data_IF_835155605992
#
_entry.id   IF_835155605992
#
_cell.length_a   1.000
_cell.length_b   1.000
_cell.length_c   1.000
_cell.angle_alpha   90.00
_cell.angle_beta   90.00
_cell.angle_gamma   90.00
#
_symmetry.space_group_name_H-M   'P 1'
#
loop_
_entity.id
_entity.type
_entity.pdbx_description
1 polymer ?
#
# COMPACT_ATOMS: atom_id res chain seq x y z
N UNK A 1 -32.47 -1.88 -9.51
CA UNK A 1 -31.58 -2.78 -9.48
C UNK A 1 -30.29 -2.01 -9.97
N UNK A 2 -29.45 -1.73 -8.93
CA UNK A 2 -28.19 -0.91 -9.02
C UNK A 2 -27.30 -1.88 -10.18
N UNK A 3 -26.66 -1.83 -11.02
CA UNK A 3 -25.81 -2.49 -12.02
C UNK A 3 -24.58 -2.17 -11.31
N UNK A 4 -23.91 -3.13 -10.66
CA UNK A 4 -22.51 -3.25 -10.44
C UNK A 4 -21.56 -3.17 -11.39
N UNK A 5 -21.19 -1.88 -11.64
CA UNK A 5 -20.15 -2.05 -12.81
C UNK A 5 -18.79 -2.81 -12.07
N UNK A 6 -18.55 -4.01 -12.94
CA UNK A 6 -17.01 -4.32 -12.52
C UNK A 6 -16.43 -3.17 -13.25
N UNK A 7 -15.82 -2.59 -11.95
CA UNK A 7 -14.62 -1.90 -11.55
C UNK A 7 -13.50 -2.69 -12.06
N UNK A 8 -12.72 -1.96 -13.32
CA UNK A 8 -11.80 -1.99 -14.38
C UNK A 8 -10.58 -2.64 -13.55
N UNK A 9 -9.96 -3.94 -13.46
CA UNK A 9 -8.72 -4.43 -12.85
C UNK A 9 -7.59 -3.29 -12.81
N UNK A 10 -6.70 -2.51 -11.96
CA UNK A 10 -5.88 -1.68 -11.85
C UNK A 10 -4.46 -2.71 -12.37
N UNK A 11 -4.49 -3.25 -13.35
CA UNK A 11 -3.32 -4.17 -14.13
C UNK A 11 -2.09 -3.52 -13.82
N UNK A 12 -1.51 -2.18 -13.72
CA UNK A 12 -0.67 -1.34 -12.95
C UNK A 12 -0.38 -1.88 -11.56
N UNK A 13 -1.07 -1.27 -10.85
CA UNK A 13 -1.20 -1.96 -9.10
C UNK A 13 -0.89 -3.65 -8.93
N UNK A 14 -1.52 -4.41 -9.96
CA UNK A 14 -1.81 -5.87 -9.89
C UNK A 14 0.35 -6.39 -10.61
N UNK A 15 0.40 -5.45 -11.46
CA UNK A 15 1.79 -6.26 -12.07
C UNK A 15 2.92 -5.40 -11.29
N UNK A 16 2.90 -4.84 -10.19
CA UNK A 16 3.73 -3.97 -9.15
C UNK A 16 4.59 -5.02 -7.93
N UNK A 17 6.24 -4.50 -7.73
CA UNK A 17 6.64 -5.37 -7.12
C UNK A 17 6.03 -5.34 -5.58
N UNK A 18 4.84 -4.21 -5.23
CA UNK A 18 4.47 -4.38 -4.23
C UNK A 18 3.37 -5.21 -3.71
N UNK A 19 3.15 -6.51 -4.78
CA UNK A 19 2.39 -7.35 -4.99
C UNK A 19 3.15 -8.28 -3.99
N UNK A 20 4.27 -8.57 -3.87
CA UNK A 20 5.33 -9.53 -3.43
C UNK A 20 5.24 -9.36 -2.25
N UNK A 21 4.76 -8.16 -0.95
CA UNK A 21 4.34 -7.85 0.07
C UNK A 21 3.01 -8.63 0.31
N UNK A 22 3.66 -9.65 1.34
CA UNK A 22 2.42 -10.33 2.07
C UNK A 22 0.98 -9.45 2.29
N UNK A 23 -0.13 -10.11 2.12
CA UNK A 23 -1.60 -9.49 2.36
C UNK A 23 -1.55 -8.32 1.84
N UNK A 24 -0.82 -7.51 0.93
CA UNK A 24 -0.93 -6.64 0.18
C UNK A 24 -2.42 -6.56 -0.93
N UNK A 25 -3.44 -5.43 -0.93
CA UNK A 25 -3.98 -5.84 -1.78
C UNK A 25 -3.96 -4.72 -2.79
N UNK A 26 -4.68 -5.13 -3.84
CA UNK A 26 -4.21 -4.20 -5.35
C UNK A 26 -4.65 -2.54 -5.42
N UNK A 27 -5.65 -2.83 -4.48
CA UNK A 27 -5.80 -1.08 -4.19
C UNK A 27 -5.07 0.01 -3.84
N UNK A 28 -4.49 -0.34 -2.22
CA UNK A 28 -3.40 -0.12 -1.80
C UNK A 28 -2.00 -0.26 -2.33
N UNK A 29 -1.78 -1.05 -3.00
CA UNK A 29 -0.75 -1.08 -4.48
C UNK A 29 -1.13 0.22 -5.10
N UNK A 30 -1.96 0.46 -5.52
CA UNK A 30 -2.26 1.34 -6.25
C UNK A 30 -1.96 2.71 -5.87
N UNK A 31 -2.54 3.01 -4.54
CA UNK A 31 -2.19 3.99 -3.60
C UNK A 31 -0.71 4.00 -3.24
N UNK A 32 -0.27 3.06 -3.22
CA UNK A 32 1.53 3.36 -3.32
C UNK A 32 1.84 3.96 -4.74
N UNK A 33 1.54 3.68 -5.93
CA UNK A 33 1.81 4.20 -7.17
C UNK A 33 1.48 5.85 -7.07
N UNK A 34 -0.15 6.16 -7.04
CA UNK A 34 -0.45 7.49 -6.63
C UNK A 34 0.70 8.16 -5.93
N UNK A 35 1.00 8.02 -4.65
CA UNK A 35 1.48 8.18 -3.75
C UNK A 35 3.30 8.29 -4.31
N UNK A 36 3.70 8.04 -5.79
CA UNK A 36 5.00 8.50 -6.70
C UNK A 36 5.37 7.20 -5.93
N UNK A 37 5.53 6.13 -5.69
CA UNK A 37 6.26 4.73 -5.26
C UNK A 37 6.19 3.84 -6.25
N UNK A 38 7.54 3.37 -6.90
CA UNK A 38 7.18 2.53 -8.32
C UNK A 38 7.59 1.13 -7.36
N UNK A 39 8.24 1.06 -6.89
CA UNK A 39 9.50 -0.06 -6.25
C UNK A 39 9.29 -0.23 -4.87
N UNK A 40 10.05 -1.40 -4.05
CA UNK A 40 9.43 -1.86 -3.03
C UNK A 40 10.88 -0.91 -2.37
N UNK A 41 12.01 -1.33 -3.19
CA UNK A 41 13.32 -0.42 -1.89
C UNK A 41 13.17 0.76 -2.17
N UNK A 42 12.15 1.59 -2.75
CA UNK A 42 12.20 3.16 -2.76
C UNK A 42 11.49 3.33 -1.21
N UNK A 43 11.09 2.51 -0.69
CA UNK A 43 10.17 2.22 0.36
C UNK A 43 10.81 2.26 1.56
N UNK A 44 12.32 2.30 1.37
CA UNK A 44 13.31 2.41 2.24
C UNK A 44 13.88 3.80 3.23
N UNK A 45 13.38 3.63 4.47
CA UNK A 45 13.40 5.29 4.62
C UNK A 45 12.85 6.12 4.64
N UNK A 46 11.56 6.27 3.88
CA UNK A 46 10.39 6.75 3.74
C UNK A 46 9.71 6.61 5.02
N UNK A 47 8.81 7.65 5.56
CA UNK A 47 7.94 7.78 6.44
C UNK A 47 6.56 7.42 6.04
N UNK A 48 6.02 6.22 6.26
CA UNK A 48 4.31 5.86 6.32
C UNK A 48 3.32 6.78 6.26
N UNK A 49 3.53 7.89 6.99
CA UNK A 49 2.31 8.87 7.44
C UNK A 49 2.67 10.04 6.50
N UNK A 50 3.86 10.48 6.28
CA UNK A 50 4.19 11.27 4.70
C UNK A 50 3.47 10.85 3.61
N UNK A 51 4.12 9.71 3.19
CA UNK A 51 3.60 9.04 1.79
C UNK A 51 1.90 9.03 2.21
N UNK A 52 1.48 8.51 3.01
CA UNK A 52 -0.06 8.74 2.69
C UNK A 52 -0.82 9.79 3.13
N UNK A 53 -0.01 10.95 3.48
CA UNK A 53 -0.62 12.61 3.38
C UNK A 53 -0.36 12.99 1.64
N UNK A 54 0.66 12.75 1.53
CA UNK A 54 0.99 12.76 -0.24
C UNK A 54 -0.21 12.08 -1.22
N UNK A 55 -0.62 10.95 -0.79
CA UNK A 55 -1.70 10.29 -1.65
C UNK A 55 -3.34 11.01 -1.22
N UNK A 56 -3.34 11.61 -0.33
CA UNK A 56 -4.44 11.67 0.49
C UNK A 56 -4.96 13.17 -0.32
N UNK A 57 -3.62 13.71 -0.41
CA UNK A 57 -3.47 15.44 -1.06
C UNK A 57 -4.00 15.36 -2.53
N UNK A 58 -3.73 13.96 -3.10
CA UNK A 58 -4.10 13.34 -4.82
C UNK A 58 -5.47 13.17 -4.72
N UNK A 59 -6.13 12.47 -3.66
CA UNK A 59 -7.27 11.76 -3.66
C UNK A 59 -8.00 11.31 -1.84
N UNK A 60 -9.01 12.55 -2.05
CA UNK A 60 -9.94 12.53 -0.31
C UNK A 60 -10.35 10.93 -0.49
N UNK A 61 -11.00 10.20 -1.20
CA UNK A 61 -11.04 9.25 -0.85
C UNK A 61 -10.93 7.94 -0.75
N UNK A 62 -9.62 8.06 -0.23
CA UNK A 62 -8.96 7.09 0.33
C UNK A 62 -9.05 6.44 2.14
N UNK A 63 -9.32 5.79 1.90
CA UNK A 63 -9.55 5.09 3.75
C UNK A 63 -8.28 4.84 4.53
N UNK A 64 -8.43 5.27 5.79
CA UNK A 64 -7.72 5.25 6.86
C UNK A 64 -7.11 3.65 7.07
N UNK A 65 -7.69 2.86 7.10
CA UNK A 65 -7.09 1.46 6.77
C UNK A 65 -5.90 1.28 6.01
N UNK A 66 -5.64 2.16 4.71
CA UNK A 66 -4.83 1.70 3.94
C UNK A 66 -3.60 2.30 4.63
N UNK A 67 -3.39 3.26 5.65
CA UNK A 67 -2.13 3.82 6.35
C UNK A 67 -1.56 2.24 6.76
N UNK A 68 -1.99 1.50 7.22
CA UNK A 68 -2.00 0.00 8.13
C UNK A 68 -0.85 -0.57 7.27
N UNK A 69 -1.07 -0.10 5.83
CA UNK A 69 -0.56 -0.94 4.69
C UNK A 69 0.92 -0.13 4.61
N UNK A 70 0.97 0.80 4.40
CA UNK A 70 1.81 1.50 4.06
C UNK A 70 2.64 1.63 5.00
N UNK A 71 2.79 1.58 6.45
CA UNK A 71 3.13 1.11 7.53
C UNK A 71 4.24 -0.20 7.10
N UNK A 72 3.18 -1.30 7.46
CA UNK A 72 3.75 -2.93 6.86
C UNK A 72 4.57 -2.55 5.78
N UNK A 73 4.09 -2.11 4.58
CA UNK A 73 5.36 -2.05 3.36
C UNK A 73 6.85 -1.33 3.48
N UNK A 74 6.96 -0.81 4.18
CA UNK A 74 8.06 0.04 4.32
C UNK A 74 8.51 -0.97 5.46
N UNK A 75 8.06 -1.30 6.42
CA UNK A 75 8.76 -2.58 7.20
C UNK A 75 9.07 -3.47 6.43
N UNK A 76 8.61 -4.29 5.98
CA UNK A 76 8.85 -5.01 4.41
C UNK A 76 10.13 -4.33 3.79
N UNK A 77 9.81 -3.45 3.08
CA UNK A 77 11.43 -2.74 2.87
C UNK A 77 12.73 -2.72 3.85
N UNK A 78 12.58 -2.79 4.71
CA UNK A 78 13.39 -2.04 5.49
C UNK A 78 14.11 -3.96 6.10
N UNK A 79 13.08 -4.48 6.38
CA UNK A 79 13.67 -5.91 7.12
C UNK A 79 13.73 -6.83 5.87
N UNK A 80 14.47 -7.55 5.47
CA UNK A 80 15.21 -8.67 4.61
C UNK A 80 15.56 -9.68 5.17
N UNK A 81 15.09 -11.04 5.56
CA UNK A 81 13.68 -11.28 5.50
C UNK A 81 13.03 -10.51 6.87
N UNK A 82 11.85 -10.25 6.36
CA UNK A 82 11.50 -10.02 7.64
C UNK A 82 10.11 -10.65 8.30
N UNK A 83 10.03 -10.23 9.95
CA UNK A 83 8.88 -11.17 10.73
C UNK A 83 7.90 -11.52 9.92
N UNK A 84 7.55 -12.81 9.72
CA UNK A 84 6.19 -13.18 9.35
C UNK A 84 4.61 -12.54 10.38
N UNK A 85 5.45 -12.47 11.23
CA UNK A 85 4.35 -12.31 12.41
C UNK A 85 4.09 -10.70 12.23
N UNK A 86 5.05 -9.37 11.83
CA UNK A 86 4.29 -8.63 11.46
C UNK A 86 3.65 -7.87 9.96
N UNK A 87 3.59 -9.23 9.42
CA UNK A 87 2.98 -9.16 8.36
C UNK A 87 1.74 -9.05 7.97
N UNK A 88 0.71 -8.67 8.77
CA UNK A 88 -0.68 -8.28 9.01
C UNK A 88 -0.82 -7.10 9.32
N UNK A 89 -1.86 -6.56 8.33
CA UNK A 89 -2.24 -4.64 8.79
C UNK A 89 -2.39 -4.71 9.69
N UNK A 90 -3.27 -5.36 10.99
CA UNK A 90 -3.76 -5.37 12.14
C UNK A 90 -2.71 -5.25 13.26
N UNK A 91 -1.21 -5.00 12.73
CA UNK A 91 -0.55 -5.22 13.54
C UNK A 91 -0.02 -3.49 13.45
N UNK A 92 -0.43 -3.07 12.65
CA UNK A 92 -0.05 -1.27 12.37
C UNK A 92 -1.11 -0.45 11.91
N UNK A 93 -2.50 -0.82 12.75
CA UNK A 93 -3.65 -0.23 12.78
C UNK A 93 -3.57 1.18 14.06
N UNK A 94 -2.20 1.53 14.75
CA UNK A 94 -1.93 2.55 15.73
C UNK A 94 -2.43 3.64 15.09
#
# INVERSE_FOLDING_TARGET
>A
MAVQKKKKVDRAALSSSFMRIPRMKVEVARSLIDAGVSEIFQLEGRSPETLFAELKKKRDDVPDEHLAYFRMAVYFAENQPPDRKMMHPSCWMD
#
